data_IF_275627421701
#
_entry.id   IF_275627421701
#
_cell.length_a   1.000
_cell.length_b   1.000
_cell.length_c   1.000
_cell.angle_alpha   90.00
_cell.angle_beta   90.00
_cell.angle_gamma   90.00
#
_symmetry.space_group_name_H-M   'P 1'
#
loop_
_entity.id
_entity.type
_entity.pdbx_description
1 polymer ?
#
# COMPACT_ATOMS: atom_id res chain seq x y z
N UNK A 1 16.29 -14.09 -9.06
CA UNK A 1 16.21 -13.42 -8.48
C UNK A 1 17.06 -11.72 -9.22
N UNK A 2 18.62 -12.32 -9.82
CA UNK A 2 19.48 -11.21 -10.62
C UNK A 2 18.95 -10.80 -12.09
N UNK A 3 17.94 -11.73 -12.96
CA UNK A 3 17.47 -11.05 -13.89
C UNK A 3 16.48 -9.41 -13.83
N UNK A 4 15.77 -10.02 -12.74
CA UNK A 4 14.60 -8.97 -12.39
C UNK A 4 15.05 -7.35 -12.38
N UNK A 5 16.00 -7.39 -11.47
CA UNK A 5 17.21 -6.39 -11.18
C UNK A 5 18.28 -6.06 -12.23
N UNK A 6 18.24 -6.87 -13.33
CA UNK A 6 19.04 -6.26 -14.68
C UNK A 6 17.99 -5.25 -15.79
N UNK A 7 16.65 -5.90 -15.48
CA UNK A 7 15.69 -5.51 -16.20
C UNK A 7 15.19 -4.30 -15.99
N UNK A 8 14.98 -4.15 -14.71
CA UNK A 8 14.98 -2.51 -13.93
C UNK A 8 16.10 -1.75 -14.07
N UNK A 9 16.69 -1.87 -14.30
CA UNK A 9 18.13 -1.14 -14.75
C UNK A 9 18.34 -0.79 -16.08
N UNK A 10 17.76 -1.92 -17.30
CA UNK A 10 18.15 -1.51 -18.45
C UNK A 10 16.96 -0.80 -18.83
N UNK A 11 15.60 -0.56 -18.49
CA UNK A 11 14.34 0.53 -18.52
C UNK A 11 14.59 1.62 -17.96
N UNK A 12 15.24 1.87 -17.13
CA UNK A 12 15.83 2.66 -16.23
C UNK A 12 16.53 3.51 -17.17
N UNK A 13 17.53 2.92 -17.92
CA UNK A 13 18.94 3.82 -18.66
C UNK A 13 17.98 4.08 -19.77
N UNK A 14 16.98 3.57 -20.92
CA UNK A 14 16.18 3.96 -21.76
C UNK A 14 15.53 5.23 -21.78
N UNK A 15 14.90 5.56 -20.43
CA UNK A 15 14.07 6.44 -20.67
C UNK A 15 14.76 7.93 -20.07
N UNK A 16 16.48 7.83 -19.48
CA UNK A 16 17.06 8.80 -19.45
C UNK A 16 17.77 9.56 -20.23
N UNK A 17 17.07 9.67 -21.94
CA UNK A 17 17.92 10.64 -22.73
C UNK A 17 16.93 11.90 -23.57
N UNK A 18 16.72 12.33 -22.92
CA UNK A 18 16.42 13.73 -23.88
C UNK A 18 15.85 14.91 -23.24
N UNK A 19 16.55 15.83 -22.48
CA UNK A 19 15.58 17.35 -22.43
C UNK A 19 16.57 17.99 -22.14
N UNK A 20 17.33 18.55 -23.18
CA UNK A 20 17.69 19.80 -22.85
C UNK A 20 17.37 21.44 -23.09
N UNK A 21 17.69 22.33 -22.10
CA UNK A 21 17.84 23.66 -22.41
C UNK A 21 17.16 24.99 -22.42
N UNK A 22 16.43 25.66 -21.70
CA UNK A 22 15.60 26.72 -21.90
C UNK A 22 15.34 27.88 -20.74
N UNK A 23 16.11 29.21 -21.26
CA UNK A 23 16.48 29.92 -20.39
C UNK A 23 15.45 31.15 -19.90
N UNK A 24 15.80 31.70 -18.89
CA UNK A 24 15.53 33.16 -18.65
C UNK A 24 14.30 34.05 -18.22
N UNK A 25 13.93 34.74 -17.73
CA UNK A 25 13.62 36.07 -17.36
C UNK A 25 13.47 36.62 -16.46
N UNK A 26 13.67 37.51 -15.60
CA UNK A 26 13.81 38.28 -14.54
C UNK A 26 12.23 39.56 -14.89
N UNK A 27 11.28 39.26 -13.59
CA UNK A 27 11.97 40.96 -12.98
C UNK A 27 11.14 40.82 -11.60
N UNK A 28 11.22 41.95 -11.02
CA UNK A 28 11.22 41.92 -9.78
C UNK A 28 10.42 43.08 -9.50
N UNK A 29 9.34 43.25 -8.52
CA UNK A 29 8.88 44.40 -7.50
C UNK A 29 7.90 43.59 -6.66
N UNK A 30 7.04 44.07 -6.04
CA UNK A 30 7.23 45.24 -4.80
C UNK A 30 6.84 44.94 -3.46
N UNK A 31 7.08 45.36 -2.21
CA UNK A 31 6.35 44.66 -0.97
C UNK A 31 5.40 45.64 -0.72
N UNK A 32 4.17 45.08 0.10
CA UNK A 32 3.91 45.33 1.37
C UNK A 32 2.91 45.05 1.81
N UNK A 33 2.52 44.40 3.02
CA UNK A 33 1.54 44.90 3.89
C UNK A 33 0.44 43.76 3.42
N UNK A 34 -0.05 42.26 4.25
CA UNK A 34 -1.39 42.11 5.38
C UNK A 34 -0.88 41.00 6.16
N UNK A 35 -0.52 41.38 7.84
CA UNK A 35 -0.70 40.58 8.90
C UNK A 35 -1.62 40.53 9.40
N UNK A 36 -2.39 39.53 8.78
CA UNK A 36 -3.54 38.98 9.81
C UNK A 36 -4.11 38.08 8.86
N UNK A 37 -3.77 36.56 9.24
CA UNK A 37 -4.33 35.18 8.50
C UNK A 37 -3.50 34.19 8.04
N UNK A 38 -2.60 34.34 9.10
CA UNK A 38 -1.10 33.28 8.54
C UNK A 38 -1.41 32.19 9.43
N UNK A 39 -1.86 32.00 10.42
CA UNK A 39 -1.90 30.65 10.86
C UNK A 39 -3.20 29.31 11.07
N UNK A 40 -3.83 29.51 9.95
CA UNK A 40 -4.58 28.38 10.05
C UNK A 40 -4.71 27.23 8.37
N UNK A 41 -3.97 28.58 7.60
CA UNK A 41 -3.62 28.37 5.92
C UNK A 41 -2.02 27.29 6.51
N UNK A 42 -1.32 27.39 7.39
CA UNK A 42 0.10 26.58 7.45
C UNK A 42 -0.09 25.20 7.93
N UNK A 43 -1.31 24.98 8.86
CA UNK A 43 -1.15 23.39 9.58
C UNK A 43 -1.93 22.75 7.92
N UNK A 44 -2.85 23.09 7.20
CA UNK A 44 -3.71 22.71 6.02
C UNK A 44 -2.49 22.03 4.83
N UNK A 45 -1.61 23.32 5.01
CA UNK A 45 -0.39 23.27 3.87
C UNK A 45 0.89 21.75 3.86
N UNK A 46 0.74 21.68 5.63
CA UNK A 46 1.84 21.03 6.00
C UNK A 46 1.16 19.71 6.09
N UNK A 47 -0.36 19.55 6.46
CA UNK A 47 -0.84 17.94 6.32
C UNK A 47 -0.79 17.58 5.29
N UNK A 48 -1.04 18.81 4.31
CA UNK A 48 -1.41 18.53 2.49
C UNK A 48 0.07 17.90 1.96
N UNK A 49 1.66 18.55 2.11
CA UNK A 49 2.17 18.74 1.57
C UNK A 49 3.08 17.38 2.87
N UNK A 50 2.48 16.70 4.17
CA UNK A 50 3.01 15.27 4.48
C UNK A 50 2.08 14.50 3.58
N UNK A 51 1.06 14.41 3.52
CA UNK A 51 0.38 13.34 2.27
C UNK A 51 0.60 13.49 1.19
N UNK A 52 1.20 13.90 0.10
CA UNK A 52 2.08 14.25 -0.77
C UNK A 52 3.57 13.10 -0.80
N UNK A 53 4.02 13.44 0.59
CA UNK A 53 5.44 12.74 0.69
C UNK A 53 5.43 11.25 1.18
N UNK A 54 4.29 10.75 1.62
CA UNK A 54 3.59 9.19 2.23
C UNK A 54 2.34 9.21 1.83
N UNK A 55 2.14 8.88 0.52
CA UNK A 55 0.91 8.56 -0.18
C UNK A 55 0.67 6.95 0.45
N UNK A 56 -0.71 6.94 0.35
CA UNK A 56 -1.08 5.47 0.47
C UNK A 56 -0.91 4.73 -0.56
N UNK A 57 -0.43 3.23 -0.12
CA UNK A 57 -0.51 2.35 -1.71
C UNK A 57 -1.23 1.05 -1.54
N UNK A 58 -1.61 0.59 -2.52
CA UNK A 58 -2.98 -0.58 -2.63
C UNK A 58 -2.35 -1.82 -2.72
N UNK A 59 -2.10 -2.78 -1.97
CA UNK A 59 -1.43 -3.75 -2.11
C UNK A 59 -2.53 -5.14 -2.14
N UNK A 60 -2.97 -5.50 -3.94
CA UNK A 60 -3.57 -7.11 -3.90
C UNK A 60 -3.12 -7.97 -3.02
N UNK A 61 -3.52 -8.59 -2.30
CA UNK A 61 -3.48 -9.56 -1.42
C UNK A 61 -3.24 -10.93 -2.17
N UNK A 62 -2.83 -12.00 -2.84
CA UNK A 62 -2.96 -13.18 -3.62
C UNK A 62 -3.34 -14.39 -2.53
N UNK A 63 -4.02 -15.10 -2.86
CA UNK A 63 -4.48 -16.18 -3.02
C UNK A 63 -3.58 -17.42 -3.18
N UNK A 64 -3.59 -18.64 -2.62
CA UNK A 64 -2.96 -19.93 -3.54
C UNK A 64 -1.16 -19.78 -3.67
N UNK A 65 -1.01 -19.05 -2.86
CA UNK A 65 0.57 -18.90 -2.81
C UNK A 65 1.20 -18.25 -3.82
N UNK A 66 0.27 -17.55 -4.04
CA UNK A 66 0.34 -16.04 -4.67
C UNK A 66 -0.27 -16.48 -6.60
N UNK A 67 -1.13 -17.21 -6.69
CA UNK A 67 -1.53 -17.91 -7.70
C UNK A 67 -3.12 -17.46 -8.36
N UNK A 68 -3.51 -16.89 -7.26
CA UNK A 68 -4.77 -16.18 -7.92
C UNK A 68 -5.25 -14.88 -6.93
N UNK A 69 -5.46 -14.00 -7.83
CA UNK A 69 -6.11 -12.83 -6.95
C UNK A 69 -7.57 -12.92 -6.52
N UNK A 70 -7.85 -14.03 -6.69
CA UNK A 70 -9.27 -14.58 -5.69
C UNK A 70 -9.09 -15.30 -4.70
N UNK A 71 -10.04 -14.87 -3.73
CA UNK A 71 -10.26 -15.90 -2.54
C UNK A 71 -11.79 -16.21 -2.54
N UNK A 72 -11.85 -17.93 -2.04
CA UNK A 72 -12.93 -18.26 -1.48
C UNK A 72 -13.57 -17.78 -0.47
N UNK A 73 -12.34 -17.65 0.38
CA UNK A 73 -13.26 -17.38 1.67
C UNK A 73 -11.90 -16.67 2.53
N UNK A 74 -12.17 -15.47 3.02
CA UNK A 74 -11.83 -14.46 3.36
C UNK A 74 -11.30 -14.59 5.41
N UNK A 75 -10.17 -14.87 5.95
CA UNK A 75 -10.71 -15.04 7.62
C UNK A 75 -9.67 -13.95 8.01
N UNK A 76 -10.19 -13.07 8.92
CA UNK A 76 -9.42 -11.49 9.50
C UNK A 76 -9.37 -12.09 10.91
N UNK A 77 -8.34 -11.54 11.94
CA UNK A 77 -8.44 -11.40 12.93
C UNK A 77 -7.75 -10.19 13.28
N UNK A 78 -7.60 -9.15 14.14
CA UNK A 78 -6.51 -7.98 15.09
C UNK A 78 -6.02 -8.39 16.40
N UNK A 79 -4.76 -7.83 16.25
CA UNK A 79 -4.39 -7.77 17.95
C UNK A 79 -4.93 -6.41 18.69
N UNK A 80 -6.18 -5.78 18.07
CA UNK A 80 -6.64 -4.38 18.85
C UNK A 80 -8.08 -4.55 18.21
N UNK A 81 -9.03 -3.95 18.85
CA UNK A 81 -10.69 -3.45 18.36
C UNK A 81 -10.45 -3.14 17.03
N UNK A 82 -10.87 -3.82 16.24
CA UNK A 82 -11.43 -3.15 15.05
C UNK A 82 -12.84 -3.26 14.61
N UNK A 83 -13.33 -2.19 13.49
CA UNK A 83 -14.39 -2.53 12.73
C UNK A 83 -14.53 -2.74 11.20
N UNK A 84 -15.31 -3.18 11.05
CA UNK A 84 -16.00 -3.25 9.43
C UNK A 84 -16.77 -2.61 9.33
N UNK A 85 -16.66 -1.76 8.31
CA UNK A 85 -17.62 -0.50 7.57
C UNK A 85 -18.34 -1.27 5.86
N UNK A 86 -19.27 -0.74 5.63
CA UNK A 86 -20.00 -1.14 4.48
C UNK A 86 -21.53 -0.30 4.11
N UNK A 87 -21.60 0.26 3.62
CA UNK A 87 -22.49 1.56 2.99
C UNK A 87 -23.44 1.77 3.92
N UNK A 88 -23.13 2.58 4.94
CA UNK A 88 -23.65 2.67 6.01
C UNK A 88 -23.93 2.03 7.42
N UNK A 89 -23.47 0.86 7.12
CA UNK A 89 -23.37 0.10 8.26
C UNK A 89 -21.82 -0.44 9.15
N UNK A 90 -22.06 -0.47 10.57
CA UNK A 90 -20.83 -0.54 10.62
C UNK A 90 -21.21 -1.83 11.80
N UNK A 91 -20.13 -2.73 11.90
CA UNK A 91 -19.82 -3.69 12.76
C UNK A 91 -18.34 -3.43 13.56
N UNK A 92 -18.42 -4.08 15.04
CA UNK A 92 -17.45 -3.78 15.83
C UNK A 92 -16.87 -5.02 16.42
N UNK A 93 -15.79 -5.50 16.20
CA UNK A 93 -14.62 -6.51 16.67
C UNK A 93 -13.78 -6.43 17.93
N UNK A 94 -13.94 -7.30 18.74
CA UNK A 94 -13.07 -7.17 20.30
C UNK A 94 -11.32 -7.76 19.58
N UNK A 95 -10.46 -7.14 20.13
CA UNK A 95 -8.99 -7.37 19.80
C UNK A 95 -9.17 -9.62 19.80
N UNK A 96 -8.45 -10.10 18.72
CA UNK A 96 -8.64 -11.41 18.84
C UNK A 96 -9.77 -12.00 18.49
N UNK A 97 -10.76 -11.49 18.07
CA UNK A 97 -12.10 -12.35 17.37
C UNK A 97 -11.39 -12.12 16.10
N UNK A 98 -12.20 -13.40 15.43
CA UNK A 98 -12.24 -13.90 13.69
C UNK A 98 -13.76 -13.39 13.42
N UNK A 99 -13.32 -13.05 11.91
CA UNK A 99 -14.50 -13.18 11.74
C UNK A 99 -14.18 -13.88 10.12
N UNK A 100 -14.85 -14.46 9.46
CA UNK A 100 -14.75 -14.91 8.57
C UNK A 100 -16.00 -14.30 7.44
N UNK A 101 -15.55 -14.23 6.31
CA UNK A 101 -16.29 -14.06 4.59
C UNK A 101 -16.62 -14.50 3.91
N UNK A 102 -17.32 -15.37 2.89
CA UNK A 102 -17.31 -15.71 1.74
C UNK A 102 -18.09 -15.25 1.04
N UNK A 103 -18.22 -15.63 -0.32
CA UNK A 103 -19.28 -15.74 -1.53
C UNK A 103 -21.01 -15.31 -1.17
N UNK A 104 -20.95 -16.12 0.10
CA UNK A 104 -22.77 -16.25 0.20
C UNK A 104 -23.14 -15.10 1.56
N UNK A 105 -22.04 -14.31 2.10
CA UNK A 105 -21.73 -13.82 3.06
C UNK A 105 -22.80 -12.70 2.73
N UNK A 106 -23.49 -11.98 4.39
CA UNK A 106 -24.63 -11.48 3.83
C UNK A 106 -24.35 -9.94 4.13
N UNK A 107 -23.38 -9.53 4.54
CA UNK A 107 -22.83 -7.98 4.98
C UNK A 107 -22.26 -7.73 3.56
N UNK A 108 -22.30 -8.52 2.48
CA UNK A 108 -21.92 -7.93 0.94
C UNK A 108 -22.70 -7.21 0.30
N UNK A 109 -24.21 -7.61 0.71
CA UNK A 109 -25.68 -7.25 -0.08
C UNK A 109 -25.42 -5.23 0.35
N UNK A 110 -24.52 -4.78 1.41
CA UNK A 110 -24.01 -3.34 1.60
C UNK A 110 -22.93 -3.15 1.06
N UNK A 111 -22.48 -3.84 -0.17
CA UNK A 111 -21.38 -3.33 -0.82
C UNK A 111 -19.90 -3.96 -0.15
N UNK A 112 -19.01 -3.27 -0.61
CA UNK A 112 -17.38 -3.75 -0.42
C UNK A 112 -17.45 -3.57 1.37
N UNK A 113 -16.41 -4.29 1.78
CA UNK A 113 -15.71 -4.23 3.15
C UNK A 113 -14.38 -3.24 3.47
N UNK A 114 -14.81 -2.63 3.99
CA UNK A 114 -13.39 -1.82 4.46
C UNK A 114 -13.52 -2.17 5.98
N UNK A 115 -12.12 -3.17 6.51
CA UNK A 115 -11.27 -2.99 7.68
C UNK A 115 -10.78 -1.82 8.25
N UNK A 116 -11.02 -1.46 9.69
CA UNK A 116 -10.00 -0.32 10.06
C UNK A 116 -9.85 -0.58 11.50
N UNK A 117 -8.82 -0.65 11.76
CA UNK A 117 -8.37 -0.62 13.58
C UNK A 117 -8.59 0.40 13.93
N UNK A 118 -9.19 -0.02 15.34
CA UNK A 118 -9.52 1.52 16.24
C UNK A 118 -8.63 2.32 17.29
N UNK A 119 -6.92 1.68 17.17
CA UNK A 119 -6.03 2.35 17.39
C UNK A 119 -5.00 1.53 16.46
N UNK A 120 -3.28 1.61 17.13
CA UNK A 120 -2.58 0.82 16.08
C UNK A 120 -2.10 -0.31 16.78
N UNK A 121 -2.37 -1.25 15.31
CA UNK A 121 -2.18 -2.65 15.26
C UNK A 121 -2.24 -3.31 14.58
N UNK A 122 -2.33 -4.52 14.23
CA UNK A 122 -2.23 -5.27 13.14
C UNK A 122 -3.48 -6.34 12.84
N UNK A 123 -3.66 -6.33 11.37
CA UNK A 123 -4.38 -7.59 11.12
C UNK A 123 -3.83 -8.86 10.62
N UNK A 124 -4.30 -10.10 11.37
CA UNK A 124 -3.96 -10.97 11.00
C UNK A 124 -4.47 -11.75 9.80
N UNK A 125 -4.28 -12.69 9.13
CA UNK A 125 -4.94 -13.35 7.72
C UNK A 125 -4.56 -14.76 7.89
N UNK A 126 -4.80 -15.84 9.03
CA UNK A 126 -4.18 -16.95 9.41
C UNK A 126 -4.50 -18.00 8.49
N UNK A 127 -5.00 -17.58 7.34
CA UNK A 127 -5.60 -18.52 5.96
C UNK A 127 -4.57 -18.54 4.83
N UNK A 128 -4.10 -17.55 4.48
CA UNK A 128 -2.64 -17.00 4.10
C UNK A 128 -1.74 -17.68 4.18
N UNK A 129 -0.88 -17.83 3.43
CA UNK A 129 0.91 -18.60 3.77
C UNK A 129 1.47 -18.17 2.91
N UNK A 130 2.53 -16.92 3.60
CA UNK A 130 3.58 -16.11 3.03
C UNK A 130 4.61 -16.87 3.78
N UNK A 131 6.18 -16.20 3.76
CA UNK A 131 7.36 -16.81 4.76
C UNK A 131 7.05 -17.18 5.96
N UNK A 132 5.75 -16.36 6.48
CA UNK A 132 5.54 -16.55 8.19
C UNK A 132 4.21 -17.55 7.76
N UNK A 133 4.06 -18.39 8.60
CA UNK A 133 2.66 -19.06 8.97
C UNK A 133 1.26 -18.08 8.86
N UNK A 134 1.29 -17.45 9.81
CA UNK A 134 -0.07 -15.90 9.55
C UNK A 134 0.91 -14.38 9.55
N UNK A 135 0.74 -14.21 8.34
CA UNK A 135 1.39 -12.95 7.91
C UNK A 135 0.44 -11.67 8.57
N UNK A 136 1.02 -10.46 8.89
CA UNK A 136 0.41 -9.38 9.76
C UNK A 136 0.60 -8.42 8.83
N UNK A 137 -0.55 -7.67 9.08
CA UNK A 137 -0.60 -6.48 8.06
C UNK A 137 -1.02 -5.29 8.77
N UNK A 138 -0.66 -3.82 9.06
CA UNK A 138 -0.67 -2.64 8.91
C UNK A 138 -1.90 -1.95 8.00
N UNK A 139 -2.49 -0.91 8.66
CA UNK A 139 -3.26 0.09 7.86
C UNK A 139 -4.60 -0.73 7.52
N UNK A 140 -5.61 -0.37 6.46
CA UNK A 140 -6.95 -0.80 6.40
C UNK A 140 -6.57 -1.94 5.45
N UNK A 141 -7.90 -2.80 5.23
CA UNK A 141 -7.97 -3.99 4.41
C UNK A 141 -9.41 -3.37 3.70
N UNK A 142 -9.63 -3.98 2.78
CA UNK A 142 -10.32 -3.76 1.51
C UNK A 142 -11.05 -5.47 1.26
N UNK A 143 -12.11 -5.46 1.06
CA UNK A 143 -12.52 -6.90 0.73
C UNK A 143 -13.83 -6.76 -0.59
N UNK A 144 -14.12 -6.93 -1.44
CA UNK A 144 -14.85 -6.68 -2.88
C UNK A 144 -14.91 -8.05 -2.95
N UNK A 145 -16.26 -7.92 -3.15
CA UNK A 145 -17.00 -9.32 -3.84
C UNK A 145 -17.26 -9.21 -5.78
N UNK A 146 -17.00 -10.10 -6.27
CA UNK A 146 -16.75 -10.09 -7.44
C UNK A 146 -17.57 -11.03 -7.84
N UNK A 147 -17.61 -11.73 -9.45
CA UNK A 147 -18.06 -13.45 -9.68
C UNK A 147 -17.35 -13.89 -9.30
N UNK A 148 -16.04 -14.20 -9.81
CA UNK A 148 -15.14 -14.83 -9.78
C UNK A 148 -14.75 -15.17 -8.09
N UNK A 149 -14.70 -14.61 -7.36
CA UNK A 149 -14.40 -14.74 -5.74
C UNK A 149 -14.50 -13.19 -4.80
N UNK A 150 -13.62 -13.43 -3.81
CA UNK A 150 -13.35 -12.23 -3.07
C UNK A 150 -11.95 -11.11 -3.81
N UNK A 151 -12.11 -10.33 -3.88
CA UNK A 151 -10.75 -9.55 -3.73
C UNK A 151 -10.21 -9.20 -2.14
N UNK A 152 -9.20 -8.87 -1.89
CA UNK A 152 -8.53 -8.20 -0.66
C UNK A 152 -7.61 -7.14 -1.01
N UNK A 153 -7.30 -6.71 -0.72
CA UNK A 153 -6.24 -5.30 -0.89
C UNK A 153 -6.31 -4.45 0.32
N UNK A 154 -4.79 -4.76 1.01
CA UNK A 154 -3.93 -3.88 1.67
C UNK A 154 -3.77 -2.48 1.41
N UNK A 155 -4.19 -1.16 2.21
CA UNK A 155 -4.04 0.08 1.87
C UNK A 155 -3.17 0.57 3.32
N UNK A 156 -2.03 0.76 3.05
CA UNK A 156 -1.37 1.48 3.78
C UNK A 156 -0.30 2.51 3.46
N UNK A 157 0.58 3.73 3.66
CA UNK A 157 1.49 4.56 4.52
C UNK A 157 2.72 3.57 3.22
N UNK A 158 2.78 4.11 2.19
CA UNK A 158 3.90 4.03 1.27
C UNK A 158 5.20 3.44 2.34
N UNK A 159 5.74 4.65 3.11
CA UNK A 159 6.98 4.07 4.31
C UNK A 159 7.11 2.89 4.86
N UNK A 160 5.48 2.74 5.61
CA UNK A 160 5.15 1.50 6.28
C UNK A 160 5.44 0.19 5.10
N UNK A 161 4.51 0.37 3.87
CA UNK A 161 5.14 -0.74 2.87
C UNK A 161 6.16 -1.45 2.63
N UNK A 162 7.41 -0.35 2.63
CA UNK A 162 8.63 -0.59 2.65
C UNK A 162 9.44 -0.92 3.80
N UNK A 163 8.78 -0.83 4.90
CA UNK A 163 9.91 -1.52 5.96
C UNK A 163 9.40 -3.30 5.50
N UNK A 164 8.19 -3.58 4.98
CA UNK A 164 8.22 -5.26 5.04
C UNK A 164 8.36 -5.73 3.39
N UNK A 165 8.68 -4.49 2.38
CA UNK A 165 8.69 -4.65 1.50
C UNK A 165 10.98 -5.50 1.50
N UNK A 166 11.27 -4.32 1.73
CA UNK A 166 13.07 -4.54 2.22
C UNK A 166 13.80 -5.57 3.04
N UNK A 167 13.18 -6.05 3.98
CA UNK A 167 13.16 -7.16 4.41
C UNK A 167 12.87 -8.42 3.84
N UNK A 168 11.53 -8.68 2.55
CA UNK A 168 10.94 -9.63 2.09
C UNK A 168 12.15 -10.06 0.70
N UNK A 169 12.48 -8.68 0.39
CA UNK A 169 13.63 -9.03 -0.93
C UNK A 169 15.11 -8.66 -0.59
N UNK A 170 15.89 -8.33 0.66
CA UNK A 170 17.13 -8.45 0.90
C UNK A 170 17.19 -9.05 2.33
N UNK A 171 17.83 -10.07 2.64
CA UNK A 171 18.13 -10.15 4.23
C UNK A 171 18.77 -9.24 5.22
N UNK A 172 18.52 -8.56 6.27
CA UNK A 172 18.91 -7.74 6.98
C UNK A 172 20.02 -8.20 7.87
N UNK A 173 21.02 -8.95 7.14
CA UNK A 173 22.34 -9.20 7.39
C UNK A 173 23.42 -8.66 6.66
N UNK A 174 22.78 -8.18 5.34
CA UNK A 174 22.90 -6.78 4.54
C UNK A 174 23.40 -5.47 5.22
N UNK A 175 24.65 -5.14 4.68
CA UNK A 175 25.25 -3.73 4.62
C UNK A 175 23.91 -2.86 4.89
N UNK A 176 24.52 -2.07 6.02
CA UNK A 176 23.42 -0.95 5.84
C UNK A 176 23.42 0.04 4.92
N UNK A 177 24.14 0.36 3.56
CA UNK A 177 23.89 1.02 2.26
C UNK A 177 23.58 0.33 1.46
N UNK A 178 23.47 -1.15 1.83
CA UNK A 178 22.78 -1.88 0.68
C UNK A 178 21.52 -2.10 0.70
N UNK A 179 21.24 -1.54 2.34
CA UNK A 179 19.02 -1.76 2.38
C UNK A 179 19.08 -0.42 2.09
N UNK A 180 19.90 0.68 2.45
CA UNK A 180 19.45 1.76 1.67
C UNK A 180 19.35 2.28 0.53
N UNK A 181 20.03 1.22 -0.58
CA UNK A 181 20.08 1.23 -2.08
C UNK A 181 18.72 0.55 -2.05
N UNK A 182 18.26 -0.41 -1.84
CA UNK A 182 17.06 -1.35 -1.97
C UNK A 182 16.32 -0.36 -1.76
N UNK A 183 16.22 -0.16 -0.36
CA UNK A 183 14.87 0.83 0.16
C UNK A 183 14.38 2.16 -1.05
N UNK A 184 16.02 2.56 -1.85
CA UNK A 184 15.07 3.59 -2.69
C UNK A 184 14.71 2.74 -3.65
N UNK A 185 15.04 2.12 -4.42
CA UNK A 185 15.10 1.34 -5.57
C UNK A 185 13.67 0.63 -5.73
N UNK A 186 13.23 0.08 -4.54
CA UNK A 186 11.99 -0.57 -4.22
C UNK A 186 11.11 0.77 -4.12
N UNK A 187 11.18 2.24 -3.15
CA UNK A 187 10.22 3.11 -3.57
C UNK A 187 10.28 3.64 -4.77
N UNK A 188 11.07 3.76 -5.58
CA UNK A 188 10.81 3.98 -7.14
C UNK A 188 9.72 3.46 -7.98
N UNK A 189 10.14 1.93 -7.79
CA UNK A 189 9.59 0.84 -8.37
C UNK A 189 8.09 1.27 -7.83
N UNK A 190 7.49 1.17 -6.56
CA UNK A 190 6.49 1.67 -5.70
C UNK A 190 5.53 2.26 -6.45
N UNK A 191 6.24 4.09 -6.51
CA UNK A 191 5.72 4.92 -7.01
C UNK A 191 5.36 5.20 -8.05
N UNK A 192 6.31 3.87 -9.00
CA UNK A 192 6.50 4.01 -10.75
C UNK A 192 4.61 3.17 -10.83
N UNK A 193 4.28 1.84 -10.03
CA UNK A 193 3.33 1.15 -10.09
C UNK A 193 2.03 2.40 -9.35
N UNK A 194 2.09 2.84 -8.72
CA UNK A 194 0.67 3.97 -8.22
C UNK A 194 0.65 4.87 -9.37
N UNK A 195 1.36 5.24 -10.14
CA UNK A 195 1.12 5.90 -11.03
C UNK A 195 0.93 5.32 -12.78
N UNK A 196 1.41 3.98 -12.94
CA UNK A 196 0.78 3.17 -14.08
C UNK A 196 0.29 1.66 -13.63
N UNK A 197 -0.34 1.77 -12.80
CA UNK A 197 -1.15 0.31 -12.09
C UNK A 197 -1.46 -1.06 -13.09
N UNK A 198 -0.81 -1.90 -13.11
CA UNK A 198 -1.11 -3.05 -13.88
C UNK A 198 -2.24 -4.03 -13.56
N UNK A 199 -2.38 -3.59 -12.21
CA UNK A 199 -3.76 -4.20 -11.20
C UNK A 199 -5.46 -3.01 -11.08
N UNK A 200 -5.24 -2.09 -11.76
CA UNK A 200 -5.83 -1.21 -11.85
C UNK A 200 -7.52 -1.56 -11.66
N UNK A 201 -7.38 -2.81 -12.59
CA UNK A 201 -8.89 -3.67 -12.61
C UNK A 201 -9.59 -4.17 -11.46
N UNK A 202 -8.55 -4.63 -10.22
CA UNK A 202 -8.72 -4.61 -9.01
C UNK A 202 -8.57 -3.56 -8.16
N UNK A 203 -8.34 -2.33 -8.93
CA UNK A 203 -8.73 -1.59 -7.66
C UNK A 203 -6.98 -0.63 -6.98
N UNK A 204 -5.85 -1.89 -7.05
CA UNK A 204 -4.96 -2.00 -6.57
C UNK A 204 -3.86 -1.25 -7.32
N UNK A 205 -2.77 -0.87 -6.94
CA UNK A 205 -1.58 -0.54 -7.48
C UNK A 205 -0.17 -1.77 -7.83
N UNK A 206 -0.47 -2.49 -7.05
CA UNK A 206 0.37 -3.87 -7.50
C UNK A 206 -0.04 -5.02 -6.57
N UNK A 207 0.52 -6.14 -6.61
CA UNK A 207 0.53 -7.33 -6.10
C UNK A 207 1.39 -7.77 -5.10
N UNK A 208 1.07 -8.53 -4.35
CA UNK A 208 2.17 -9.02 -3.10
C UNK A 208 2.98 -10.10 -3.69
N UNK A 209 2.98 -10.62 -4.85
CA UNK A 209 3.67 -11.88 -5.20
C UNK A 209 5.28 -11.31 -6.00
N UNK A 210 6.40 -12.05 -6.45
CA UNK A 210 7.30 -12.13 -7.11
C UNK A 210 7.16 -11.37 -8.47
N UNK A 211 6.27 -10.88 -9.00
CA UNK A 211 5.77 -10.51 -10.36
C UNK A 211 5.93 -9.00 -10.50
N UNK A 212 6.00 -8.00 -8.80
CA UNK A 212 5.96 -6.72 -8.50
C UNK A 212 7.16 -6.94 -7.32
N UNK A 213 6.73 -6.89 -5.91
CA UNK A 213 7.59 -6.91 -5.22
C UNK A 213 7.15 -8.15 -4.28
N UNK A 214 7.83 -8.59 -3.44
CA UNK A 214 7.70 -9.67 -2.50
C UNK A 214 7.52 -8.60 -1.16
N UNK A 215 5.90 -9.08 -0.54
CA UNK A 215 5.35 -8.85 0.36
C UNK A 215 4.73 -9.00 1.12
N UNK A 216 5.77 -9.97 2.30
CA UNK A 216 5.98 -11.09 2.53
C UNK A 216 5.00 -10.92 4.48
N UNK A 217 5.17 -9.52 4.91
CA UNK A 217 4.55 -8.94 6.16
C UNK A 217 5.34 -9.96 7.24
N UNK A 218 6.79 -10.37 7.11
CA UNK A 218 7.77 -10.42 8.50
C UNK A 218 8.08 -9.80 9.77
#
# INVERSE_FOLDING_TARGET
QSQLQEQVLRENQEKGGNRSTGQSGKESKTMAENKAGAETETAETDERMASDANPDIRVLLCSDNYASEYHDRITITADVPFRVSGQGTEWHYQAGEQVEFTMQSNEFLQGDLVFTMEEDGVFQLPYLKRATECPSYEGSLHVEKREEGLILINTLPLETYLCYVVPSEMPSSYPIEALKAQAVCARCYAMLQMENSRCEEFGADLDDSVSYQVYNNI
#
